data_IF_698720299448
#
_entry.id   IF_698720299448
#
_cell.length_a   1.000
_cell.length_b   1.000
_cell.length_c   1.000
_cell.angle_alpha   90.00
_cell.angle_beta   90.00
_cell.angle_gamma   90.00
#
_symmetry.space_group_name_H-M   'P 1'
#
loop_
_entity.id
_entity.type
_entity.pdbx_description
1 polymer ?
#
# COMPACT_ATOMS: atom_id res chain seq x y z
N UNK A 1 61.91 -5.93 -32.25
CA UNK A 1 60.66 -6.37 -33.28
C UNK A 1 59.89 -7.73 -32.74
N UNK A 2 58.54 -6.84 -31.98
CA UNK A 2 57.53 -6.64 -32.52
C UNK A 2 56.67 -7.91 -32.83
N UNK A 3 55.20 -7.69 -32.49
CA UNK A 3 54.49 -8.51 -32.69
C UNK A 3 54.08 -9.74 -31.79
N UNK A 4 52.66 -10.39 -31.21
CA UNK A 4 51.42 -9.07 -30.87
C UNK A 4 50.66 -10.31 -30.34
N UNK A 5 49.43 -10.35 -29.18
CA UNK A 5 48.05 -10.61 -29.29
C UNK A 5 48.01 -12.40 -29.19
N UNK A 6 46.83 -12.52 -28.58
CA UNK A 6 45.72 -12.34 -27.80
C UNK A 6 45.53 -13.11 -26.26
N UNK A 7 45.89 -12.41 -25.07
CA UNK A 7 44.60 -12.88 -23.65
C UNK A 7 43.61 -13.11 -24.19
N UNK A 8 42.98 -14.46 -24.43
CA UNK A 8 41.00 -15.06 -23.84
C UNK A 8 41.27 -14.46 -22.75
N UNK A 9 40.64 -13.11 -22.81
CA UNK A 9 39.39 -12.97 -21.76
C UNK A 9 38.11 -13.88 -21.53
N UNK A 10 37.86 -15.04 -20.53
CA UNK A 10 37.25 -15.83 -20.22
C UNK A 10 36.11 -14.89 -19.76
N UNK A 11 35.30 -14.46 -20.24
CA UNK A 11 33.85 -13.54 -19.87
C UNK A 11 33.35 -14.73 -19.08
N UNK A 12 33.78 -14.79 -17.99
CA UNK A 12 32.32 -16.02 -16.96
C UNK A 12 31.26 -14.52 -16.95
N UNK A 13 30.44 -15.26 -17.45
CA UNK A 13 28.80 -15.01 -17.45
C UNK A 13 28.56 -15.41 -15.97
N UNK A 14 28.59 -14.65 -15.10
CA UNK A 14 27.86 -14.62 -13.70
C UNK A 14 26.57 -14.26 -13.82
N UNK A 15 25.71 -15.13 -13.39
CA UNK A 15 24.18 -14.94 -13.41
C UNK A 15 23.79 -14.04 -13.04
N UNK A 16 23.00 -12.68 -13.52
CA UNK A 16 22.74 -11.69 -12.59
C UNK A 16 21.66 -12.10 -11.59
N UNK A 17 21.61 -12.14 -10.61
CA UNK A 17 21.14 -12.29 -9.18
C UNK A 17 19.47 -12.09 -9.21
N UNK A 18 19.21 -13.69 -9.19
CA UNK A 18 17.42 -13.08 -8.55
C UNK A 18 17.60 -12.76 -8.03
N UNK A 19 16.53 -11.77 -7.56
CA UNK A 19 16.34 -10.55 -6.79
C UNK A 19 15.04 -11.31 -6.51
N UNK A 20 15.42 -11.84 -5.16
CA UNK A 20 14.17 -12.80 -4.02
C UNK A 20 13.58 -11.80 -3.88
N UNK A 21 12.72 -10.83 -4.24
CA UNK A 21 11.73 -9.91 -3.64
C UNK A 21 10.78 -11.52 -3.08
N UNK A 22 10.55 -11.59 -1.98
CA UNK A 22 9.85 -12.54 -0.89
C UNK A 22 8.19 -12.00 -1.71
N UNK A 23 7.82 -12.67 -2.43
CA UNK A 23 6.37 -12.23 -3.43
C UNK A 23 6.02 -13.83 -2.79
N UNK A 24 5.35 -13.46 -1.01
CA UNK A 24 4.66 -14.35 -0.60
C UNK A 24 2.97 -13.01 -1.12
N UNK A 25 2.22 -13.30 -1.64
CA UNK A 25 1.10 -12.68 -2.56
C UNK A 25 -0.05 -12.34 -1.70
N UNK A 26 0.40 -11.06 -1.66
CA UNK A 26 -0.21 -10.14 -0.19
C UNK A 26 -1.89 -10.68 -0.27
N UNK A 27 -2.38 -10.37 0.61
CA UNK A 27 -3.98 -11.08 0.90
C UNK A 27 -4.74 -9.83 -0.15
N UNK A 28 -5.61 -9.81 -0.72
CA UNK A 28 -6.54 -9.45 -1.33
C UNK A 28 -7.82 -8.73 -0.31
N UNK A 29 -8.43 -7.79 -0.62
CA UNK A 29 -9.93 -7.26 0.62
C UNK A 29 -10.57 -8.56 0.54
N UNK A 30 -11.16 -8.63 -1.02
CA UNK A 30 -11.88 -9.86 -0.80
C UNK A 30 -11.62 -11.65 0.23
N UNK A 31 -9.82 -11.45 0.07
CA UNK A 31 -9.64 -12.63 0.91
C UNK A 31 -9.75 -12.01 2.52
N UNK A 32 -9.64 -11.19 2.75
CA UNK A 32 -9.56 -10.54 4.04
C UNK A 32 -10.75 -10.81 4.63
N UNK A 33 -11.75 -10.27 3.50
CA UNK A 33 -13.56 -10.54 4.22
C UNK A 33 -13.50 -11.42 4.43
N UNK A 34 -13.10 -12.90 3.58
CA UNK A 34 -13.39 -14.21 3.54
C UNK A 34 -12.81 -14.75 5.23
N UNK A 35 -11.21 -14.41 5.86
CA UNK A 35 -9.84 -14.71 6.29
C UNK A 35 -10.35 -14.53 8.03
N UNK A 36 -11.40 -15.40 8.66
CA UNK A 36 -11.97 -15.08 10.27
C UNK A 36 -11.30 -15.61 11.14
N UNK A 37 -9.73 -15.37 12.04
CA UNK A 37 -9.29 -16.20 12.37
C UNK A 37 -9.95 -15.75 13.87
N UNK A 38 -10.42 -16.77 14.97
CA UNK A 38 -11.06 -16.87 15.85
C UNK A 38 -9.87 -15.99 16.55
N UNK A 39 -8.55 -15.51 16.44
CA UNK A 39 -7.75 -15.00 17.80
C UNK A 39 -7.04 -13.76 16.88
N UNK A 40 -6.88 -12.87 17.75
CA UNK A 40 -6.57 -11.46 16.76
C UNK A 40 -4.61 -12.14 16.38
N UNK A 41 -4.87 -11.04 14.85
CA UNK A 41 -3.24 -11.20 14.37
C UNK A 41 -2.81 -10.55 14.01
N UNK A 42 -1.23 -10.22 14.83
CA UNK A 42 -0.54 -9.04 14.30
C UNK A 42 0.17 -9.10 13.31
N UNK A 43 0.73 -7.87 12.59
CA UNK A 43 1.56 -7.32 11.82
C UNK A 43 0.79 -7.62 9.90
N UNK A 44 -0.66 -7.42 10.36
CA UNK A 44 -1.38 -7.85 9.76
C UNK A 44 -1.11 -6.75 8.61
N UNK A 45 -0.88 -6.46 6.74
CA UNK A 45 -0.85 -5.30 6.15
C UNK A 45 -1.97 -5.09 5.34
N UNK A 46 -2.55 -4.08 5.09
CA UNK A 46 -3.61 -3.98 4.01
C UNK A 46 -2.98 -2.45 3.10
N UNK A 47 -3.21 -2.95 1.71
CA UNK A 47 -2.69 -1.92 0.62
C UNK A 47 -4.48 -1.37 0.12
N UNK A 48 -4.69 -0.57 -0.39
CA UNK A 48 -5.68 -0.30 -0.73
C UNK A 48 -6.05 1.27 -1.23
N UNK A 49 -7.47 1.68 -1.42
CA UNK A 49 -7.98 3.28 -1.56
C UNK A 49 -8.89 3.23 -0.25
N UNK A 50 -8.56 4.04 0.28
CA UNK A 50 -10.03 5.06 1.34
C UNK A 50 -11.59 5.33 -0.02
N UNK A 51 -12.85 4.61 1.14
CA UNK A 51 -13.48 5.05 0.22
C UNK A 51 -14.54 5.65 0.97
N UNK A 52 -14.27 5.70 2.09
CA UNK A 52 -15.39 6.96 3.01
C UNK A 52 -14.12 6.91 4.22
N UNK A 53 -14.31 8.20 4.86
CA UNK A 53 -13.70 8.61 6.42
C UNK A 53 -14.83 8.75 7.32
N UNK A 54 -14.89 7.95 8.07
CA UNK A 54 -15.41 8.73 9.57
C UNK A 54 -15.19 9.28 11.05
N UNK A 55 -15.40 10.29 11.21
CA UNK A 55 -14.02 10.68 12.38
C UNK A 55 -15.15 10.83 13.53
N UNK A 56 -14.56 10.33 14.39
CA UNK A 56 -14.46 9.86 15.86
C UNK A 56 -14.13 11.02 16.91
N UNK A 57 -14.61 10.69 18.45
CA UNK A 57 -13.35 11.11 19.06
C UNK A 57 -12.10 11.01 19.55
N UNK A 58 -11.63 10.02 19.28
CA UNK A 58 -10.53 8.98 20.06
C UNK A 58 -10.15 8.41 18.22
N UNK A 59 -10.92 7.97 17.43
CA UNK A 59 -10.33 6.80 16.64
C UNK A 59 -10.89 7.45 15.41
N UNK A 60 -10.26 7.29 13.89
CA UNK A 60 -11.41 7.31 12.49
C UNK A 60 -11.53 6.02 11.78
N UNK A 61 -12.03 5.90 11.72
CA UNK A 61 -12.96 5.27 10.66
C UNK A 61 -12.68 4.90 9.21
N UNK A 62 -12.06 4.27 8.52
CA UNK A 62 -11.78 4.36 7.26
C UNK A 62 -12.38 3.02 6.44
N UNK A 63 -13.25 3.20 5.61
CA UNK A 63 -13.47 2.13 4.54
C UNK A 63 -12.32 1.68 3.49
N UNK A 64 -11.38 1.04 3.06
CA UNK A 64 -10.39 0.95 2.36
C UNK A 64 -10.99 -0.46 1.80
N UNK A 65 -10.85 -0.04 0.07
CA UNK A 65 -10.93 -0.78 -1.10
C UNK A 65 -9.93 -0.89 -2.27
N UNK A 66 -9.43 -2.66 -2.60
CA UNK A 66 -8.58 -2.81 -3.63
C UNK A 66 -9.14 -2.90 -5.18
N UNK A 67 -10.69 -3.18 -5.00
CA UNK A 67 -11.13 -3.50 -6.26
C UNK A 67 -11.49 -5.19 -6.38
N UNK A 68 -10.87 -5.72 -5.72
CA UNK A 68 -11.25 -6.80 -5.69
C UNK A 68 -12.79 -8.02 -4.62
N UNK A 69 -13.36 -6.65 -4.10
CA UNK A 69 -14.55 -6.91 -3.86
C UNK A 69 -15.10 -5.50 -3.81
N UNK A 70 -16.89 -5.64 -3.97
CA UNK A 70 -18.07 -4.81 -3.28
C UNK A 70 -17.77 -3.91 -2.27
N UNK A 71 -17.52 -4.60 -1.27
CA UNK A 71 -17.46 -4.64 0.62
C UNK A 71 -16.24 -4.43 0.49
N UNK A 72 -16.07 -3.32 1.53
CA UNK A 72 -14.44 -2.60 2.03
C UNK A 72 -13.85 -3.14 3.02
N UNK A 73 -13.21 -3.08 3.79
CA UNK A 73 -12.71 -3.47 4.81
C UNK A 73 -12.70 -1.83 5.74
N UNK A 74 -13.37 -2.28 7.07
CA UNK A 74 -13.13 -1.12 7.95
C UNK A 74 -11.69 -1.25 8.34
N UNK A 75 -11.28 0.20 8.62
CA UNK A 75 -9.85 -0.05 9.15
C UNK A 75 -9.46 1.09 10.41
N UNK A 76 -9.53 0.80 11.78
CA UNK A 76 -9.61 2.02 12.40
C UNK A 76 -8.37 3.00 12.88
N UNK A 77 -8.01 3.93 12.89
CA UNK A 77 -6.91 4.36 13.14
C UNK A 77 -6.63 5.47 14.04
N UNK A 78 -5.86 5.42 15.56
CA UNK A 78 -5.88 6.71 16.24
C UNK A 78 -5.85 7.72 15.68
N UNK A 79 -6.78 8.77 16.37
CA UNK A 79 -6.53 10.42 15.92
C UNK A 79 -4.97 10.86 16.73
N UNK A 80 -4.39 10.19 17.46
CA UNK A 80 -3.60 10.92 18.24
C UNK A 80 -1.81 10.37 16.76
N UNK A 81 -1.78 9.23 15.98
CA UNK A 81 -1.29 8.96 14.91
C UNK A 81 -1.19 10.35 13.86
N UNK A 82 0.32 10.29 13.58
CA UNK A 82 0.61 11.44 12.82
C UNK A 82 0.04 11.65 11.45
N UNK A 83 0.09 10.65 10.99
CA UNK A 83 -0.83 10.82 9.43
C UNK A 83 -2.28 10.59 9.56
N UNK A 84 -2.60 10.94 10.62
CA UNK A 84 -4.54 10.62 10.87
C UNK A 84 -5.14 11.64 9.84
N UNK A 85 -4.52 12.66 10.39
CA UNK A 85 -5.38 13.79 9.84
C UNK A 85 -5.02 14.13 8.24
N UNK A 86 -3.92 13.31 7.43
CA UNK A 86 -3.97 13.63 6.07
C UNK A 86 -4.87 12.42 5.16
N UNK A 87 -5.57 11.21 6.52
CA UNK A 87 -6.27 10.24 5.41
C UNK A 87 -7.92 11.20 4.82
N UNK A 88 -7.59 10.80 3.38
CA UNK A 88 -8.78 11.39 2.85
C UNK A 88 -9.40 10.74 1.65
N UNK A 89 -10.83 10.66 1.45
CA UNK A 89 -11.09 9.86 0.57
C UNK A 89 -10.68 9.82 -0.89
N UNK A 90 -10.31 8.58 -1.11
CA UNK A 90 -9.35 8.81 -2.63
C UNK A 90 -7.65 8.22 -2.41
N UNK A 91 -7.54 8.25 -1.21
CA UNK A 91 -5.95 8.00 -0.99
C UNK A 91 -5.65 6.71 -0.74
N UNK A 92 -4.61 6.47 -1.52
CA UNK A 92 -3.92 5.26 -1.46
C UNK A 92 -2.86 5.29 -0.37
N UNK A 93 -3.40 3.94 0.17
CA UNK A 93 -2.42 3.80 1.65
C UNK A 93 -2.13 2.17 2.07
N UNK A 94 -1.20 2.67 2.58
CA UNK A 94 -1.11 0.87 3.31
C UNK A 94 -0.71 0.99 4.54
N UNK A 95 -2.06 0.12 5.23
CA UNK A 95 -1.94 0.00 6.86
C UNK A 95 -1.56 -0.94 6.89
N UNK A 96 -0.63 -1.12 8.28
CA UNK A 96 -0.17 -2.24 9.38
C UNK A 96 -0.88 -2.37 10.24
N UNK A 97 -1.40 -2.97 11.11
CA UNK A 97 -2.14 -3.21 11.93
C UNK A 97 -2.22 -4.90 13.22
N UNK A 98 -3.50 -4.95 13.57
CA UNK A 98 -4.02 -6.17 14.62
C UNK A 98 -5.13 -6.51 13.59
N UNK A 99 -5.41 -7.53 13.07
CA UNK A 99 -6.54 -7.79 12.67
C UNK A 99 -7.13 -8.89 13.67
N UNK A 100 -8.77 -7.60 13.66
CA UNK A 100 -9.20 -8.48 15.43
C UNK A 100 -10.69 -8.44 14.57
N UNK A 101 -11.64 -9.66 15.74
CA UNK A 101 -12.97 -9.42 15.40
C UNK A 101 -13.56 -8.01 15.73
N UNK A 102 -14.33 -7.95 14.03
CA UNK A 102 -15.63 -6.31 14.77
C UNK A 102 -16.36 -6.41 15.95
N UNK A 103 -16.26 -5.42 16.53
CA UNK A 103 -17.41 -4.86 17.55
C UNK A 103 -18.85 -4.57 17.04
N UNK A 104 -18.53 -4.32 15.55
CA UNK A 104 -19.95 -3.60 15.49
C UNK A 104 -20.59 -5.23 13.97
N UNK A 105 -21.84 -4.94 14.11
CA UNK A 105 -22.55 -5.96 13.19
C UNK A 105 -22.65 -5.60 12.04
N UNK A 106 -22.07 -6.55 10.76
CA UNK A 106 -21.76 -5.96 9.45
C UNK A 106 -20.52 -6.71 8.82
N UNK A 107 -19.57 -7.03 9.54
CA UNK A 107 -18.55 -6.75 8.91
C UNK A 107 -17.62 -7.93 10.57
N UNK A 108 -17.12 -9.28 10.03
CA UNK A 108 -16.59 -10.05 10.92
C UNK A 108 -15.34 -9.69 11.46
N UNK A 109 -14.26 -8.51 10.64
CA UNK A 109 -13.20 -8.05 11.48
C UNK A 109 -13.13 -7.27 11.12
N UNK A 110 -12.07 -6.36 11.79
CA UNK A 110 -11.27 -4.82 11.28
C UNK A 110 -10.08 -4.67 11.45
N UNK A 111 -9.53 -3.62 10.61
CA UNK A 111 -7.74 -3.91 11.23
C UNK A 111 -7.45 -2.54 12.12
N UNK A 112 -7.17 -2.87 13.13
CA UNK A 112 -6.76 -1.39 13.85
C UNK A 112 -5.28 -1.37 13.50
N UNK A 113 -5.46 -0.24 12.86
CA UNK A 113 -3.96 0.13 12.08
C UNK A 113 -3.06 1.25 13.70
N UNK A 114 -1.77 0.53 13.39
CA UNK A 114 -0.78 1.17 14.26
C UNK A 114 0.53 2.11 13.44
N UNK A 115 0.43 1.48 11.75
CA UNK A 115 1.29 2.58 11.31
C UNK A 115 0.44 2.81 9.87
N UNK A 116 0.68 3.76 9.44
CA UNK A 116 -0.24 4.54 7.86
C UNK A 116 0.93 5.26 7.39
N UNK A 117 0.99 4.76 5.82
CA UNK A 117 1.81 4.88 4.93
C UNK A 117 0.50 5.45 3.73
N UNK A 118 0.70 6.59 3.52
CA UNK A 118 -0.21 7.63 2.55
C UNK A 118 1.26 7.59 1.29
N UNK A 119 0.66 6.20 0.31
CA UNK A 119 1.66 5.91 -1.09
C UNK A 119 1.07 7.27 -2.23
N UNK A 120 -0.12 7.54 -2.10
CA UNK A 120 -1.07 8.71 -3.40
C UNK A 120 -2.01 9.46 -2.61
N UNK A 121 -1.42 10.45 -1.64
CA UNK A 121 -2.64 11.42 -1.30
C UNK A 121 -3.97 11.52 -2.37
N UNK A 122 -5.21 11.90 -1.70
CA UNK A 122 -5.87 12.27 -2.27
C UNK A 122 -6.32 13.75 -2.49
N UNK A 123 -5.32 14.14 -3.88
CA UNK A 123 -5.26 15.46 -4.46
C UNK A 123 -6.03 15.90 -5.64
N UNK A 124 -6.98 16.90 -5.96
CA UNK A 124 -7.20 17.23 -7.03
C UNK A 124 -5.82 17.76 -7.88
N UNK A 125 -5.13 18.19 -7.19
CA UNK A 125 -4.14 19.72 -8.11
C UNK A 125 -2.44 18.24 -8.62
N UNK A 126 -2.90 17.39 -8.01
CA UNK A 126 -1.61 16.21 -8.47
C UNK A 126 -2.08 15.91 -9.44
N UNK A 127 -3.16 15.86 -9.97
CA UNK A 127 -3.49 15.50 -11.30
C UNK A 127 -3.43 16.52 -12.31
N UNK A 128 -2.89 17.68 -12.03
CA UNK A 128 -2.74 19.26 -12.97
C UNK A 128 -0.97 19.64 -13.35
N UNK A 129 -0.65 18.92 -12.39
CA UNK A 129 1.41 19.45 -12.77
C UNK A 129 1.70 18.23 -13.20
N UNK A 130 1.06 17.27 -13.70
CA UNK A 130 2.13 16.38 -14.45
C UNK A 130 2.06 16.92 -15.66
N UNK A 131 1.23 17.46 -16.44
CA UNK A 131 1.09 18.16 -17.63
C UNK A 131 1.69 19.64 -17.76
N UNK A 132 2.29 20.42 -16.85
CA UNK A 132 3.16 21.52 -16.55
C UNK A 132 4.43 21.42 -17.09
N UNK A 133 4.93 19.87 -16.64
CA UNK A 133 6.44 19.31 -16.62
C UNK A 133 6.53 18.77 -18.20
N UNK A 134 5.76 18.09 -18.63
CA UNK A 134 6.13 17.79 -20.06
C UNK A 134 6.12 18.53 -21.06
N UNK A 135 5.25 19.78 -20.89
CA UNK A 135 5.34 21.10 -21.84
C UNK A 135 6.35 22.01 -21.59
N UNK A 136 7.55 21.97 -20.78
CA UNK A 136 8.46 22.70 -21.23
C UNK A 136 10.08 21.91 -21.31
N UNK A 137 10.13 20.74 -21.49
CA UNK A 137 11.53 20.02 -22.51
C UNK A 137 11.00 20.15 -23.71
N UNK A 138 10.36 20.81 -24.72
CA UNK A 138 10.43 21.16 -26.15
C UNK A 138 9.86 22.12 -26.38
N UNK A 139 10.37 23.37 -25.70
CA UNK A 139 10.11 24.97 -26.51
C UNK A 139 11.67 25.12 -26.38
N UNK A 140 11.80 25.63 -27.53
CA UNK A 140 13.16 25.89 -28.30
C UNK A 140 13.95 27.15 -27.69
#
# INVERSE_FOLDING_TARGET
MSSQRLGGFLLSTQPLGRRWQSTAPRKTIAQFLDWKPEAEVNDVVLNGYIRSVRNMKTERFLNVGDGSSRTPIQALVSRTHDESANLRVGAAVRLRGSWVPSKTEGQSHELRAHHVEILGPSDAKASLLYFSCLLSVHGS
#
